data_IF_449312489450
#
_entry.id   IF_449312489450
#
_cell.length_a   1.000
_cell.length_b   1.000
_cell.length_c   1.000
_cell.angle_alpha   90.00
_cell.angle_beta   90.00
_cell.angle_gamma   90.00
#
_symmetry.space_group_name_H-M   'P 1'
#
loop_
_entity.id
_entity.type
_entity.pdbx_description
1 polymer ?
#
# COMPACT_ATOMS: atom_id res chain seq x y z
N UNK A 1 -13.77 14.60 6.84
CA UNK A 1 -12.06 14.43 5.60
C UNK A 1 -11.29 14.49 6.05
N UNK A 2 -10.68 15.90 6.09
CA UNK A 2 -9.59 16.24 6.44
C UNK A 2 -9.05 15.81 8.04
N UNK A 3 -10.15 15.88 9.27
CA UNK A 3 -9.26 15.70 10.16
C UNK A 3 -9.03 14.01 10.35
N UNK A 4 -9.93 13.38 9.57
CA UNK A 4 -9.63 11.76 9.72
C UNK A 4 -7.93 11.55 9.06
N UNK A 5 -7.57 12.03 7.46
CA UNK A 5 -6.87 12.01 7.29
C UNK A 5 -5.18 12.02 7.98
N UNK A 6 -5.50 13.43 8.63
CA UNK A 6 -4.51 13.84 9.75
C UNK A 6 -4.42 12.76 10.76
N UNK A 7 -5.23 12.23 11.43
CA UNK A 7 -5.66 11.30 12.70
C UNK A 7 -4.99 9.86 11.76
N UNK A 8 -4.89 9.93 10.93
CA UNK A 8 -4.58 8.36 10.39
C UNK A 8 -2.81 8.80 10.02
N UNK A 9 -2.54 10.12 9.06
CA UNK A 9 -1.06 10.00 9.77
C UNK A 9 -0.37 10.25 11.02
N UNK A 10 -1.09 11.10 11.75
CA UNK A 10 -0.61 10.90 13.07
C UNK A 10 -0.52 9.48 13.38
N UNK A 11 -1.48 8.84 13.59
CA UNK A 11 -1.98 7.11 14.53
C UNK A 11 -0.59 6.51 13.46
N UNK A 12 0.09 6.63 12.49
CA UNK A 12 0.91 5.75 11.88
C UNK A 12 1.95 6.17 11.69
N UNK A 13 2.65 7.35 12.45
CA UNK A 13 3.77 7.57 12.69
C UNK A 13 4.28 7.12 14.40
N UNK A 14 2.82 6.17 15.31
CA UNK A 14 3.17 5.35 16.30
C UNK A 14 3.99 3.83 16.24
N UNK A 15 3.90 3.32 15.00
CA UNK A 15 3.81 2.17 14.13
C UNK A 15 5.68 2.17 14.23
N UNK A 16 6.60 1.50 15.04
CA UNK A 16 7.79 1.73 15.33
C UNK A 16 7.86 -0.34 15.15
N UNK A 17 8.11 -0.53 14.64
CA UNK A 17 8.24 -1.78 14.78
C UNK A 17 6.98 -2.75 14.39
N UNK A 18 6.64 -4.14 14.54
CA UNK A 18 5.48 -4.90 14.51
C UNK A 18 5.62 -5.72 15.59
N UNK A 19 4.48 -5.78 16.56
CA UNK A 19 4.35 -7.32 17.55
C UNK A 19 3.95 -7.94 17.07
N UNK A 20 2.79 -7.88 16.48
CA UNK A 20 1.65 -9.02 15.69
C UNK A 20 1.84 -9.01 14.09
N UNK A 21 1.98 -10.16 13.37
CA UNK A 21 1.27 -10.29 12.32
C UNK A 21 0.25 -11.00 11.87
N UNK A 22 -0.98 -10.02 11.43
CA UNK A 22 -1.59 -10.91 10.76
C UNK A 22 -1.57 -11.73 9.71
N UNK A 23 -2.25 -12.59 8.90
CA UNK A 23 -2.54 -13.12 7.70
C UNK A 23 -3.64 -13.23 6.88
N UNK A 24 -3.64 -12.76 5.99
CA UNK A 24 -4.92 -13.37 4.75
C UNK A 24 -4.33 -14.39 4.43
N UNK A 25 -5.30 -15.77 4.80
CA UNK A 25 -4.58 -17.04 4.70
C UNK A 25 -4.98 -17.49 2.94
N UNK A 26 -5.86 -17.14 2.38
CA UNK A 26 -5.78 -17.25 1.01
C UNK A 26 -4.69 -17.04 0.31
N UNK A 27 -4.29 -15.83 0.51
CA UNK A 27 -2.95 -15.21 0.00
C UNK A 27 -1.59 -15.92 0.58
N UNK A 28 -1.75 -16.34 1.50
CA UNK A 28 -0.45 -16.78 2.76
C UNK A 28 0.46 -15.13 2.34
N UNK A 29 -0.31 -13.92 2.55
CA UNK A 29 0.31 -12.86 2.70
C UNK A 29 0.19 -12.75 4.28
N UNK A 30 1.51 -11.95 5.22
CA UNK A 30 1.69 -11.36 6.98
C UNK A 30 1.39 -10.04 6.15
N UNK A 31 1.18 -9.46 7.23
CA UNK A 31 0.61 -7.54 7.06
C UNK A 31 0.69 -7.12 8.46
N UNK A 32 1.19 -6.34 8.82
CA UNK A 32 1.48 -5.42 10.35
C UNK A 32 0.70 -4.97 10.71
N UNK A 33 0.55 -4.51 12.06
CA UNK A 33 -0.20 -3.67 12.98
C UNK A 33 -0.18 -2.05 12.74
N UNK A 34 0.91 -1.68 12.19
CA UNK A 34 0.21 -0.25 11.14
C UNK A 34 -0.40 -0.38 10.23
N UNK A 35 -0.63 -1.71 9.20
CA UNK A 35 -1.25 -1.56 8.18
C UNK A 35 -2.08 -2.17 8.29
N UNK A 36 -2.65 -2.92 9.86
CA UNK A 36 -4.16 -3.08 10.15
C UNK A 36 -4.73 -1.83 10.56
N UNK A 37 -3.98 -1.34 11.33
CA UNK A 37 -4.78 0.13 11.71
C UNK A 37 -5.16 1.55 10.87
N UNK A 38 -4.13 1.27 9.84
CA UNK A 38 -4.52 1.97 8.37
C UNK A 38 -5.81 0.87 7.49
N UNK A 39 -5.79 0.33 7.76
CA UNK A 39 -7.01 -0.54 7.18
C UNK A 39 -8.49 -0.08 7.71
N UNK A 40 -8.26 -0.71 8.90
CA UNK A 40 -9.48 0.15 10.09
C UNK A 40 -9.62 1.47 9.70
N UNK A 41 -9.06 2.23 10.12
CA UNK A 41 -9.23 3.93 10.11
C UNK A 41 -9.62 4.57 8.54
N UNK A 42 -9.65 3.95 7.63
CA UNK A 42 -9.43 3.95 6.13
C UNK A 42 -10.59 3.42 5.62
N UNK A 43 -11.19 2.30 6.42
CA UNK A 43 -12.34 1.38 5.89
C UNK A 43 -11.42 0.65 4.20
N UNK A 44 -10.16 0.66 4.08
CA UNK A 44 -9.55 0.05 2.95
C UNK A 44 -9.19 -0.98 2.83
N UNK A 45 -9.23 -2.35 3.36
CA UNK A 45 -8.54 -3.82 2.97
C UNK A 45 -8.53 -4.07 1.66
N UNK A 46 -8.99 -3.75 0.67
CA UNK A 46 -8.98 -3.56 -0.67
C UNK A 46 -7.76 -3.76 -1.13
N UNK A 47 -6.73 -2.49 -0.32
CA UNK A 47 -5.67 -2.05 -0.61
C UNK A 47 -4.58 -3.03 -0.35
N UNK A 48 -4.55 -3.98 1.21
CA UNK A 48 -3.84 -4.90 0.66
C UNK A 48 -4.34 -6.34 0.69
N UNK A 49 -5.36 -6.63 -0.01
CA UNK A 49 -5.89 -7.89 -0.82
C UNK A 49 -5.04 -7.56 -2.08
N UNK A 50 -5.62 -6.38 -2.73
CA UNK A 50 -5.02 -6.56 -4.13
C UNK A 50 -3.58 -5.91 -4.34
N UNK A 51 -2.81 -5.25 -3.01
CA UNK A 51 -1.02 -4.78 -3.31
C UNK A 51 -0.37 -6.29 -2.97
N UNK A 52 -1.18 -7.64 -1.64
CA UNK A 52 -0.80 -8.14 -1.45
C UNK A 52 -0.69 -9.68 -2.98
N UNK A 53 -1.94 -9.38 -3.81
CA UNK A 53 -2.45 -10.50 -4.82
C UNK A 53 -1.00 -10.10 -6.34
N UNK A 54 -0.52 -8.90 -5.88
CA UNK A 54 0.32 -8.35 -6.89
C UNK A 54 1.21 -8.36 -6.63
N UNK A 55 2.24 -8.39 -5.19
CA UNK A 55 3.43 -8.23 -5.19
C UNK A 55 3.71 -9.59 -4.92
N UNK A 56 2.71 -10.87 -4.48
CA UNK A 56 3.18 -12.59 -4.80
C UNK A 56 3.19 -12.57 -6.10
N UNK A 57 2.63 -12.69 -7.15
CA UNK A 57 2.97 -12.16 -8.96
C UNK A 57 4.49 -11.70 -9.29
N UNK A 58 4.85 -10.66 -8.31
CA UNK A 58 6.25 -10.18 -8.83
C UNK A 58 7.17 -11.02 -7.93
N UNK A 59 7.35 -11.48 -7.10
CA UNK A 59 8.42 -12.22 -6.15
C UNK A 59 9.20 -12.76 -7.17
N UNK A 60 8.56 -13.39 -8.21
CA UNK A 60 9.70 -14.11 -8.99
C UNK A 60 10.42 -12.90 -9.53
N UNK A 61 10.27 -12.26 -9.35
CA UNK A 61 11.27 -10.61 -10.32
C UNK A 61 12.06 -10.12 -9.25
N UNK A 62 11.73 -10.11 -8.58
CA UNK A 62 12.45 -9.70 -7.19
C UNK A 62 11.92 -9.83 -5.71
N UNK A 63 12.72 -10.51 -5.16
CA UNK A 63 12.69 -10.74 -3.51
C UNK A 63 12.08 -9.32 -2.46
N UNK A 64 12.19 -8.38 -3.03
CA UNK A 64 12.15 -6.87 -2.22
C UNK A 64 11.21 -6.09 -3.39
N UNK A 65 9.86 -5.67 -2.76
CA UNK A 65 8.63 -5.05 -3.66
C UNK A 65 8.59 -3.54 -2.91
N UNK A 66 8.75 -2.72 -3.80
CA UNK A 66 8.16 -1.29 -2.96
C UNK A 66 7.06 -0.93 -3.81
N UNK A 67 6.24 -0.33 -3.22
CA UNK A 67 4.71 -0.05 -3.46
C UNK A 67 4.09 1.03 -2.86
N UNK A 68 4.17 1.89 -3.89
CA UNK A 68 3.95 3.32 -4.01
C UNK A 68 2.50 3.32 -4.88
N UNK A 69 2.02 3.33 -3.84
CA UNK A 69 0.52 4.41 -3.99
C UNK A 69 0.46 5.75 -4.16
N UNK A 70 -0.28 6.65 -5.10
CA UNK A 70 -0.17 8.08 -5.57
C UNK A 70 -1.49 8.20 -5.56
N UNK A 71 -2.15 9.51 -5.29
CA UNK A 71 -3.61 10.33 -6.08
C UNK A 71 -2.97 11.00 -6.89
N UNK A 72 -3.74 10.84 -8.13
CA UNK A 72 -3.37 11.58 -9.50
C UNK A 72 -3.97 13.28 -9.36
N UNK A 73 -2.90 13.96 -9.89
CA UNK A 73 -3.64 15.33 -10.17
C UNK A 73 -4.92 15.44 -11.05
N UNK A 74 -5.85 16.60 -10.56
CA UNK A 74 -7.09 16.72 -11.63
C UNK A 74 -6.59 16.87 -12.75
N UNK A 75 -5.20 17.21 -12.85
CA UNK A 75 -4.88 17.28 -14.29
C UNK A 75 -4.72 16.14 -15.05
N UNK A 76 -3.81 15.07 -14.95
CA UNK A 76 -3.70 13.95 -14.65
C UNK A 76 -5.48 12.94 -14.90
N UNK A 77 -5.91 13.10 -13.87
CA UNK A 77 -7.36 12.33 -14.22
C UNK A 77 -7.96 12.85 -15.20
N UNK A 78 -8.07 14.09 -15.71
CA UNK A 78 -8.47 14.45 -16.55
C UNK A 78 -8.20 14.01 -18.03
N UNK A 79 -6.71 13.55 -18.23
CA UNK A 79 -6.21 13.01 -19.21
C UNK A 79 -6.06 11.51 -19.49
N UNK A 80 -6.13 10.80 -18.53
CA UNK A 80 -5.51 9.68 -18.03
C UNK A 80 -7.09 8.40 -17.83
N UNK A 81 -7.55 9.27 -17.50
CA UNK A 81 -9.00 8.64 -16.87
C UNK A 81 -9.75 7.89 -15.09
N UNK A 82 -7.99 7.99 -14.60
CA UNK A 82 -7.74 7.04 -13.51
C UNK A 82 -7.39 8.08 -12.07
N UNK A 83 -7.77 8.26 -11.21
CA UNK A 83 -8.21 8.57 -10.04
C UNK A 83 -6.68 8.56 -9.22
N UNK A 84 -6.15 6.94 -9.30
CA UNK A 84 -5.16 6.85 -8.48
C UNK A 84 -3.71 5.59 -8.61
N UNK A 85 -2.71 5.64 -9.02
CA UNK A 85 -2.40 4.78 -9.02
C UNK A 85 -1.06 3.75 -8.11
N UNK A 86 -1.04 2.53 -8.12
CA UNK A 86 0.01 2.18 -7.56
C UNK A 86 1.01 2.10 -8.41
N UNK A 87 2.20 1.90 -7.89
CA UNK A 87 3.51 1.15 -8.60
C UNK A 87 4.28 0.51 -8.03
N UNK A 88 4.58 -0.63 -8.28
CA UNK A 88 5.33 -1.76 -7.86
C UNK A 88 7.14 -1.51 -8.29
N UNK A 89 7.62 -1.32 -7.86
CA UNK A 89 9.38 -1.49 -8.07
C UNK A 89 10.01 -2.44 -7.21
N UNK A 90 11.45 -3.07 -7.57
CA UNK A 90 12.07 -3.17 -6.89
C UNK A 90 13.58 -2.74 -5.57
N UNK A 91 13.13 -1.26 -5.53
CA UNK A 91 13.79 -0.50 -4.62
C UNK A 91 15.38 -0.20 -5.36
N UNK A 92 15.21 -0.38 -6.60
CA UNK A 92 16.04 0.01 -7.48
C UNK A 92 16.08 0.88 -8.65
N UNK A 93 14.51 1.47 -8.26
CA UNK A 93 14.20 2.52 -9.19
C UNK A 93 13.71 1.28 -10.70
N UNK A 94 13.89 0.37 -10.56
CA UNK A 94 12.89 -0.53 -12.26
C UNK A 94 11.68 -0.87 -11.18
N UNK A 95 10.76 -0.10 -12.38
CA UNK A 95 9.52 -0.44 -12.40
C UNK A 95 9.28 -1.90 -12.61
N UNK A 96 8.30 -2.90 -11.95
CA UNK A 96 8.30 -4.23 -12.29
C UNK A 96 6.84 -4.04 -12.94
N UNK A 97 5.68 -3.54 -12.27
CA UNK A 97 4.65 -3.38 -12.57
C UNK A 97 3.99 -2.16 -11.98
N UNK A 98 2.83 -1.57 -12.75
CA UNK A 98 1.94 -0.01 -12.54
C UNK A 98 0.16 -0.48 -12.75
N UNK A 99 -0.39 -0.33 -11.54
CA UNK A 99 -2.05 -0.19 -12.12
C UNK A 99 -2.76 0.91 -11.75
N UNK A 100 -3.45 1.35 -12.34
CA UNK A 100 -3.97 2.11 -12.66
C UNK A 100 -5.78 2.06 -11.82
N UNK A 101 -6.13 3.11 -11.31
CA UNK A 101 -7.17 3.10 -10.32
C UNK A 101 -8.51 4.36 -10.79
N UNK A 102 -9.39 3.92 -11.23
CA UNK A 102 -10.61 4.53 -12.17
C UNK A 102 -11.12 5.62 -11.06
N UNK A 103 -11.40 4.77 -9.77
CA UNK A 103 -11.83 5.71 -8.32
C UNK A 103 -11.58 4.92 -7.53
N UNK A 104 -11.26 5.45 -6.29
CA UNK A 104 -10.13 5.03 -5.48
C UNK A 104 -10.96 6.04 -3.98
N UNK A 105 -11.46 4.68 -2.98
CA UNK A 105 -12.05 5.05 -1.15
C UNK A 105 -10.66 5.91 -0.25
N UNK A 106 -9.74 5.33 -1.09
CA UNK A 106 -8.42 5.34 -0.02
C UNK A 106 -8.22 6.99 0.17
N UNK A 107 -8.12 7.39 2.22
CA UNK A 107 -8.39 9.11 2.10
C UNK A 107 -7.22 9.67 1.83
N UNK A 108 -5.54 8.95 1.96
CA UNK A 108 -4.43 10.00 1.65
C UNK A 108 -4.04 9.96 0.08
N UNK A 109 -3.60 10.98 -0.06
CA UNK A 109 -2.97 11.20 -1.40
C UNK A 109 -1.60 10.20 -1.85
N UNK A 110 -0.55 9.86 -0.84
CA UNK A 110 0.15 8.84 -1.61
C UNK A 110 0.22 8.06 0.08
N UNK A 111 0.52 6.28 -0.32
CA UNK A 111 1.24 5.83 0.87
C UNK A 111 2.33 4.69 0.21
N UNK A 112 3.39 4.12 0.84
CA UNK A 112 4.48 3.52 0.44
C UNK A 112 4.52 2.54 1.58
N UNK A 113 4.28 0.97 0.58
CA UNK A 113 4.29 0.14 1.72
C UNK A 113 5.61 -0.91 0.92
N UNK A 114 6.07 -1.75 1.46
CA UNK A 114 7.22 -3.00 1.51
C UNK A 114 6.76 -4.26 1.44
N UNK A 115 6.75 -4.77 0.28
CA UNK A 115 6.67 -6.28 0.59
C UNK A 115 7.56 -7.02 0.48
N UNK A 116 8.44 -8.05 1.23
CA UNK A 116 9.48 -8.82 1.45
C UNK A 116 9.20 -9.77 2.45
N UNK A 117 9.12 -11.20 1.91
CA UNK A 117 8.95 -12.48 2.67
C UNK A 117 7.34 -12.92 2.74
N UNK A 118 6.58 -12.77 2.21
CA UNK A 118 5.40 -12.93 2.06
C UNK A 118 4.79 -11.81 2.94
N UNK A 119 5.41 -10.79 3.22
CA UNK A 119 4.94 -9.82 4.32
C UNK A 119 4.58 -8.59 3.45
N UNK A 120 3.47 -7.65 3.74
CA UNK A 120 3.39 -6.61 3.57
C UNK A 120 3.48 -5.43 4.66
N UNK A 121 4.36 -4.66 4.93
CA UNK A 121 4.80 -3.64 6.06
C UNK A 121 4.75 -2.24 5.54
N UNK A 122 4.48 -1.71 6.65
CA UNK A 122 4.95 0.05 6.74
C UNK A 122 6.72 0.29 6.53
N UNK A 123 6.99 1.35 5.82
CA UNK A 123 8.59 1.77 6.09
C UNK A 123 9.14 1.92 7.26
N UNK A 124 8.07 2.29 8.39
CA UNK A 124 8.40 2.21 9.28
C UNK A 124 8.80 1.13 10.35
N UNK A 125 8.21 -0.40 9.78
CA UNK A 125 7.92 -1.53 10.52
C UNK A 125 9.06 -2.48 9.91
N UNK A 126 9.76 -2.11 8.30
CA UNK A 126 10.47 -2.51 8.15
C UNK A 126 12.46 -2.29 8.60
#
# INVERSE_FOLDING_TARGET
MKAQVTEIKEGLQHFHGTELFYQIPLLRTRFTDGLKYLANAADCFWLITDTSVIAKSLMDRSEFINIDFKRLSEEKQNLTGYEAEIIYTDGNDTILEKQGYHVTDFPLDELRLFFVNDTLMLPSEY
#
